data_IF_494388981687
#
_entry.id   IF_494388981687
#
_cell.length_a   1.000
_cell.length_b   1.000
_cell.length_c   1.000
_cell.angle_alpha   90.00
_cell.angle_beta   90.00
_cell.angle_gamma   90.00
#
_symmetry.space_group_name_H-M   'P 1'
#
loop_
_entity.id
_entity.type
_entity.pdbx_description
1 polymer ?
#
# COMPACT_ATOMS: atom_id res chain seq x y z
N UNK A 1 -8.65 -53.94 36.52
CA UNK A 1 -9.45 -52.59 36.54
C UNK A 1 -7.96 -51.59 35.65
N UNK A 2 -8.63 -51.37 34.49
CA UNK A 2 -8.09 -50.69 33.90
C UNK A 2 -8.04 -49.44 33.98
N UNK A 3 -7.13 -48.27 33.69
CA UNK A 3 -7.42 -47.07 33.61
C UNK A 3 -6.91 -46.95 32.31
N UNK A 4 -8.30 -46.18 31.30
CA UNK A 4 -8.45 -44.83 30.05
C UNK A 4 -7.74 -43.38 30.78
N UNK A 5 -6.48 -43.31 30.34
CA UNK A 5 -5.98 -42.19 30.15
C UNK A 5 -6.73 -41.39 28.87
N UNK A 6 -7.75 -40.19 28.98
CA UNK A 6 -8.13 -39.74 27.92
C UNK A 6 -7.18 -38.32 27.88
N UNK A 7 -6.46 -38.46 26.57
CA UNK A 7 -5.41 -37.65 26.13
C UNK A 7 -6.12 -36.44 25.43
N UNK A 8 -6.24 -35.56 26.27
CA UNK A 8 -7.06 -34.57 25.70
C UNK A 8 -6.05 -33.70 24.22
N UNK A 9 -6.58 -33.64 23.88
CA UNK A 9 -5.42 -33.05 22.21
C UNK A 9 -6.35 -31.84 22.29
N UNK A 10 -5.63 -30.25 22.67
CA UNK A 10 -6.18 -29.37 22.44
C UNK A 10 -5.48 -28.71 21.36
N UNK A 11 -5.88 -29.25 20.06
CA UNK A 11 -5.30 -28.55 19.03
C UNK A 11 -5.75 -26.42 18.81
N UNK A 12 -4.57 -25.89 19.29
CA UNK A 12 -4.75 -24.13 18.97
C UNK A 12 -4.70 -24.11 17.72
N UNK A 13 -6.38 -23.95 17.15
CA UNK A 13 -6.28 -23.24 15.83
C UNK A 13 -5.86 -22.13 15.64
N UNK A 14 -4.27 -21.58 15.53
CA UNK A 14 -4.14 -20.23 14.69
C UNK A 14 -4.80 -20.04 13.97
N UNK A 15 -5.60 -19.05 13.90
CA UNK A 15 -6.31 -18.56 13.15
C UNK A 15 -5.48 -17.22 12.55
N UNK A 16 -4.95 -17.03 11.80
CA UNK A 16 -3.84 -16.34 10.99
C UNK A 16 -5.02 -15.62 10.29
N UNK A 17 -5.05 -14.53 10.49
CA UNK A 17 -6.09 -13.22 9.96
C UNK A 17 -5.02 -12.80 8.87
N UNK A 18 -5.26 -13.45 7.66
CA UNK A 18 -4.75 -13.20 6.35
C UNK A 18 -5.68 -11.42 6.05
N UNK A 19 -5.45 -10.55 6.09
CA UNK A 19 -5.26 -9.33 5.73
C UNK A 19 -5.82 -9.08 3.97
N UNK A 20 -7.09 -9.07 4.08
CA UNK A 20 -7.98 -8.71 2.48
C UNK A 20 -7.13 -8.28 1.54
N UNK A 21 -7.18 -8.56 0.29
CA UNK A 21 -6.31 -7.87 -0.44
C UNK A 21 -6.81 -6.53 -1.14
N UNK A 22 -5.77 -5.63 -1.10
CA UNK A 22 -6.58 -4.46 -2.01
C UNK A 22 -7.08 -4.17 -2.89
N UNK A 23 -7.83 -3.26 -2.99
CA UNK A 23 -8.68 -3.13 -4.31
C UNK A 23 -7.56 -3.38 -5.33
N UNK A 24 -6.04 -2.39 -5.21
CA UNK A 24 -5.32 -2.54 -6.87
C UNK A 24 -4.82 -3.68 -6.66
N UNK A 25 -4.68 -4.63 -5.86
CA UNK A 25 -4.36 -6.35 -5.62
C UNK A 25 -5.07 -6.98 -6.76
N UNK A 26 -6.45 -6.43 -6.38
CA UNK A 26 -7.61 -7.23 -7.02
C UNK A 26 -7.47 -7.07 -8.50
N UNK A 27 -7.04 -5.93 -9.07
CA UNK A 27 -6.92 -4.89 -10.20
C UNK A 27 -5.73 -5.84 -11.07
N UNK A 28 -4.30 -5.74 -10.33
CA UNK A 28 -3.45 -6.22 -10.60
C UNK A 28 -3.46 -7.73 -11.36
N UNK A 29 -3.95 -8.29 -10.27
CA UNK A 29 -3.94 -9.77 -10.76
C UNK A 29 -2.56 -10.51 -9.72
N UNK A 30 -2.27 -11.56 -10.43
CA UNK A 30 -1.54 -12.53 -9.77
C UNK A 30 -0.57 -12.88 -10.68
N UNK A 31 -0.25 -12.13 -12.13
CA UNK A 31 0.64 -12.78 -13.12
C UNK A 31 1.38 -11.87 -12.89
N UNK A 32 3.49 -13.03 -12.80
CA UNK A 32 4.40 -12.03 -12.70
C UNK A 32 4.61 -11.04 -13.80
N UNK A 33 5.19 -9.50 -12.33
CA UNK A 33 6.00 -8.94 -13.83
C UNK A 33 7.57 -8.73 -13.95
N UNK A 34 7.56 -8.24 -14.90
CA UNK A 34 8.98 -8.46 -15.10
C UNK A 34 9.93 -7.05 -16.11
N UNK A 35 10.78 -6.70 -15.36
CA UNK A 35 11.41 -5.40 -16.19
C UNK A 35 13.02 -5.54 -16.40
N UNK A 36 13.44 -5.38 -17.23
CA UNK A 36 14.87 -5.22 -17.73
C UNK A 36 15.18 -4.10 -18.38
N UNK A 37 16.23 -3.59 -17.70
CA UNK A 37 16.47 -1.99 -18.78
C UNK A 37 17.99 -1.73 -18.32
N UNK A 38 18.82 -1.36 -19.24
CA UNK A 38 20.37 -0.41 -19.09
C UNK A 38 19.94 0.48 -18.39
N UNK A 39 19.25 1.50 -18.85
CA UNK A 39 18.61 2.91 -18.27
C UNK A 39 17.36 2.89 -18.82
N UNK A 40 16.51 3.72 -18.18
CA UNK A 40 14.84 4.28 -18.09
C UNK A 40 14.44 5.12 -17.47
N UNK A 41 13.60 5.97 -17.81
CA UNK A 41 13.33 6.88 -16.71
C UNK A 41 12.36 6.06 -16.26
N UNK A 42 12.19 6.24 -15.02
CA UNK A 42 11.34 5.59 -13.66
C UNK A 42 9.69 5.54 -14.39
N UNK A 43 9.30 6.79 -14.96
CA UNK A 43 8.36 7.46 -15.49
C UNK A 43 7.84 6.70 -16.42
N UNK A 44 8.85 6.01 -17.63
CA UNK A 44 8.37 5.41 -18.36
C UNK A 44 8.15 4.23 -18.40
N UNK A 45 8.73 3.18 -17.05
CA UNK A 45 8.41 2.31 -16.72
C UNK A 45 6.93 2.04 -15.58
N UNK A 46 6.46 2.88 -15.12
CA UNK A 46 5.50 3.37 -14.43
C UNK A 46 4.61 2.96 -15.50
N UNK A 47 4.23 3.89 -16.40
CA UNK A 47 3.87 4.17 -17.77
C UNK A 47 3.13 2.78 -18.11
N UNK A 48 4.63 2.32 -18.71
CA UNK A 48 4.05 0.27 -19.15
C UNK A 48 3.93 -0.18 -17.98
N UNK A 49 4.42 -0.12 -17.00
CA UNK A 49 3.60 -1.10 -15.51
C UNK A 49 2.02 -0.65 -15.54
N UNK A 50 1.75 0.26 -15.71
CA UNK A 50 0.01 0.48 -15.69
C UNK A 50 -0.64 0.36 -16.33
N UNK A 51 -0.26 0.36 -17.82
CA UNK A 51 -0.42 -0.33 -19.57
C UNK A 51 -0.73 -1.32 -19.54
N UNK A 52 0.28 -2.11 -18.65
CA UNK A 52 0.11 -3.98 -18.74
C UNK A 52 -1.27 -4.51 -17.79
N UNK A 53 -1.64 -3.53 -17.47
CA UNK A 53 -2.78 -4.19 -16.01
C UNK A 53 -3.96 -3.06 -16.79
N UNK A 54 -4.07 -2.28 -17.52
CA UNK A 54 -5.37 -1.13 -18.36
C UNK A 54 -5.41 -0.71 -17.30
N UNK A 55 -4.33 0.25 -16.52
CA UNK A 55 -4.79 0.76 -15.24
C UNK A 55 -4.58 2.26 -16.00
N UNK A 56 -5.14 3.51 -15.82
CA UNK A 56 -5.32 4.77 -15.84
C UNK A 56 -3.69 5.60 -14.74
N UNK A 57 -2.91 6.06 -15.29
CA UNK A 57 -2.26 6.82 -14.35
C UNK A 57 -1.61 8.24 -14.28
N UNK A 58 -1.42 8.83 -13.05
CA UNK A 58 -1.29 9.75 -13.22
C UNK A 58 0.42 9.99 -12.44
N UNK A 59 1.39 10.66 -12.74
CA UNK A 59 2.44 10.39 -12.29
C UNK A 59 3.11 11.71 -12.29
N UNK A 60 3.48 12.05 -10.99
CA UNK A 60 3.96 13.94 -10.55
C UNK A 60 5.62 13.90 -11.85
N UNK A 61 5.54 15.12 -11.38
CA UNK A 61 6.48 15.46 -12.67
C UNK A 61 7.55 15.42 -11.87
N UNK A 62 7.65 15.66 -10.58
CA UNK A 62 8.81 15.58 -9.93
C UNK A 62 9.42 13.91 -10.05
N UNK A 63 8.72 12.86 -10.10
CA UNK A 63 9.10 12.03 -10.50
C UNK A 63 10.18 11.58 -12.31
N UNK A 64 11.73 11.62 -11.75
CA UNK A 64 12.72 12.69 -12.88
C UNK A 64 13.49 11.41 -12.91
N UNK A 65 14.01 10.33 -12.32
CA UNK A 65 14.63 9.35 -12.01
C UNK A 65 14.77 8.36 -13.21
N UNK A 66 16.17 7.77 -13.03
CA UNK A 66 16.51 6.77 -13.89
C UNK A 66 16.66 5.35 -13.23
N UNK A 67 15.75 4.10 -13.89
CA UNK A 67 16.13 2.83 -13.11
C UNK A 67 17.31 2.12 -14.31
N UNK A 68 17.57 1.29 -13.37
CA UNK A 68 18.98 0.51 -14.15
C UNK A 68 19.19 -0.47 -13.42
N UNK A 69 18.84 -1.40 -14.20
CA UNK A 69 18.64 -2.95 -13.88
C UNK A 69 17.64 -3.59 -13.87
N UNK A 70 17.68 -5.22 -13.11
CA UNK A 70 16.13 -6.61 -13.34
C UNK A 70 15.42 -6.42 -12.10
N UNK A 71 14.26 -6.65 -12.64
CA UNK A 71 13.11 -6.92 -11.30
C UNK A 71 12.66 -8.14 -12.13
N UNK A 72 12.83 -9.57 -11.85
CA UNK A 72 12.04 -10.92 -12.29
C UNK A 72 11.01 -11.28 -11.21
N UNK A 73 10.08 -11.93 -12.15
CA UNK A 73 9.08 -13.07 -11.43
C UNK A 73 8.60 -12.08 -9.96
N UNK A 74 7.76 -10.92 -9.68
CA UNK A 74 7.36 -10.35 -8.84
C UNK A 74 6.03 -10.00 -8.64
N UNK A 75 5.72 -10.42 -8.18
CA UNK A 75 3.96 -9.76 -8.03
C UNK A 75 4.26 -8.72 -8.30
N UNK A 76 2.90 -8.18 -9.28
CA UNK A 76 3.09 -6.90 -9.37
C UNK A 76 2.73 -5.45 -8.45
N UNK A 77 2.22 -5.75 -7.30
CA UNK A 77 2.33 -4.97 -6.48
C UNK A 77 3.51 -5.20 -5.36
N UNK A 78 4.50 -5.69 -5.29
CA UNK A 78 5.70 -5.66 -4.85
C UNK A 78 6.85 -5.42 -5.94
N UNK A 79 6.30 -5.12 -6.79
CA UNK A 79 7.33 -4.14 -8.37
C UNK A 79 7.10 -2.56 -7.77
N UNK A 80 6.10 -2.11 -7.65
CA UNK A 80 5.34 -1.34 -7.55
C UNK A 80 6.04 -0.89 -5.64
N UNK A 81 5.81 -1.44 -4.65
CA UNK A 81 6.43 -1.63 -3.48
C UNK A 81 8.19 -0.72 -3.45
N UNK A 82 8.77 -1.74 -4.47
CA UNK A 82 10.35 -1.90 -4.91
C UNK A 82 10.08 -0.86 -5.43
N UNK A 83 9.55 -0.34 -6.49
CA UNK A 83 10.28 1.04 -7.08
C UNK A 83 10.07 2.54 -6.55
N UNK A 84 9.00 2.50 -5.43
CA UNK A 84 8.49 3.56 -4.62
C UNK A 84 9.67 3.33 -3.11
N UNK A 85 10.02 2.47 -2.81
CA UNK A 85 11.43 2.29 -2.08
C UNK A 85 12.43 2.97 -2.49
N UNK A 86 12.77 2.49 -3.62
CA UNK A 86 13.77 2.54 -4.56
C UNK A 86 14.13 4.52 -4.50
N UNK A 87 13.10 4.84 -5.09
CA UNK A 87 13.18 6.17 -5.76
C UNK A 87 11.63 7.21 -4.84
N UNK A 88 11.72 6.67 -3.26
CA UNK A 88 11.34 7.74 -2.58
C UNK A 88 9.98 8.08 -3.11
N UNK A 89 9.02 7.23 -3.62
CA UNK A 89 7.19 7.21 -4.03
C UNK A 89 6.67 7.05 -3.38
N UNK A 90 5.41 7.34 -3.39
CA UNK A 90 4.43 7.27 -2.65
C UNK A 90 3.10 7.07 -4.01
N UNK A 91 2.59 6.05 -3.64
CA UNK A 91 1.37 5.88 -4.40
C UNK A 91 -0.49 5.74 -3.76
N UNK A 92 -0.95 6.17 -4.37
CA UNK A 92 -2.43 5.73 -4.22
C UNK A 92 -3.42 5.65 -5.25
N UNK A 93 -4.45 4.11 -5.00
CA UNK A 93 -5.29 4.01 -6.01
C UNK A 93 -7.06 4.37 -5.68
N UNK A 94 -7.62 5.26 -6.28
CA UNK A 94 -8.79 5.50 -6.17
C UNK A 94 -9.76 4.78 -6.73
N UNK A 95 -9.28 3.45 -7.01
CA UNK A 95 -10.18 2.33 -8.19
C UNK A 95 -10.13 2.55 -9.63
N UNK A 96 -9.91 4.02 -9.81
CA UNK A 96 -9.90 4.03 -11.16
C UNK A 96 -8.74 4.66 -11.80
N UNK A 97 -7.59 5.12 -11.19
CA UNK A 97 -6.48 5.58 -11.35
C UNK A 97 -5.63 5.62 -10.43
N UNK A 98 -4.01 5.08 -10.55
CA UNK A 98 -3.05 4.81 -10.09
C UNK A 98 -2.33 6.42 -10.11
N UNK A 99 -2.40 6.82 -8.82
CA UNK A 99 -1.44 8.34 -8.51
C UNK A 99 -0.07 8.09 -7.77
N UNK A 100 1.23 8.91 -8.53
CA UNK A 100 2.53 8.13 -8.09
C UNK A 100 2.87 9.50 -7.93
N UNK A 101 3.76 10.45 -6.72
CA UNK A 101 4.43 10.88 -6.33
C UNK A 101 5.01 11.01 -5.66
N UNK A 102 6.39 12.18 -5.90
CA UNK A 102 7.41 11.68 -4.84
C UNK A 102 7.11 11.61 -3.37
N UNK A 103 7.29 11.15 -2.02
CA UNK A 103 7.24 11.20 -0.68
C UNK A 103 7.19 12.66 -0.47
N UNK A 104 8.27 13.38 -0.72
CA UNK A 104 8.71 15.08 -0.13
C UNK A 104 7.26 16.21 -1.18
N UNK A 105 6.37 15.67 -1.72
CA UNK A 105 5.52 15.97 -2.39
C UNK A 105 4.04 16.22 -1.11
N UNK A 106 4.18 15.08 -0.11
CA UNK A 106 2.98 14.83 0.92
C UNK A 106 2.99 16.01 1.83
N UNK A 107 2.07 16.68 1.43
CA UNK A 107 1.61 17.54 2.64
C UNK A 107 1.47 17.07 3.71
N UNK A 108 1.80 17.32 5.04
CA UNK A 108 0.99 17.18 6.60
C UNK A 108 0.27 18.09 7.20
N UNK A 109 -0.79 18.34 7.39
CA UNK A 109 -1.85 18.86 7.84
C UNK A 109 -2.00 18.41 9.42
N UNK A 110 -2.24 19.20 10.20
CA UNK A 110 -3.18 19.15 12.21
C UNK A 110 -4.37 19.48 11.72
N UNK A 111 -5.54 18.62 12.13
CA UNK A 111 -6.95 18.68 11.89
C UNK A 111 -7.32 18.86 13.78
N UNK A 112 -8.18 19.69 14.31
CA UNK A 112 -8.14 19.68 15.32
C UNK A 112 -10.05 20.14 15.33
N UNK A 113 -10.52 19.15 15.64
CA UNK A 113 -12.08 19.00 15.48
C UNK A 113 -12.57 20.08 16.55
N UNK A 114 -13.75 20.43 16.35
CA UNK A 114 -14.63 21.41 17.05
C UNK A 114 -15.47 20.65 17.80
N UNK A 115 -16.21 19.97 16.76
CA UNK A 115 -17.77 19.17 17.25
C UNK A 115 -17.56 17.89 17.55
N UNK A 116 -16.64 17.58 16.73
CA UNK A 116 -16.22 15.42 17.03
C UNK A 116 -15.36 14.93 17.85
N UNK A 117 -15.62 13.89 18.44
CA UNK A 117 -14.43 14.00 19.24
C UNK A 117 -13.57 13.01 18.44
N UNK A 118 -12.03 13.09 18.74
CA UNK A 118 -10.86 12.80 17.59
C UNK A 118 -10.92 11.10 17.49
N UNK A 119 -11.74 10.13 18.03
CA UNK A 119 -12.10 8.78 18.30
C UNK A 119 -13.00 8.47 17.22
N UNK A 120 -14.07 9.53 17.10
CA UNK A 120 -14.91 9.35 15.95
C UNK A 120 -14.51 9.83 15.00
N UNK A 121 -14.02 10.77 15.00
CA UNK A 121 -13.34 11.45 13.69
C UNK A 121 -12.81 10.40 13.15
N UNK A 122 -11.73 9.85 13.51
CA UNK A 122 -10.68 8.48 13.63
C UNK A 122 -11.42 7.49 12.42
N UNK A 123 -12.39 7.02 13.43
CA UNK A 123 -13.21 6.31 13.05
C UNK A 123 -14.14 6.21 11.29
N UNK A 124 -14.22 7.39 11.30
CA UNK A 124 -15.20 7.70 10.37
C UNK A 124 -13.99 7.77 8.79
N UNK A 125 -12.90 8.55 9.39
CA UNK A 125 -11.89 8.38 8.25
C UNK A 125 -11.53 7.19 8.02
N UNK A 126 -11.59 6.60 8.85
CA UNK A 126 -10.52 4.89 8.37
C UNK A 126 -12.04 4.16 7.50
N UNK A 127 -13.45 4.82 7.90
CA UNK A 127 -14.83 4.06 7.05
C UNK A 127 -14.40 4.68 5.60
N UNK A 128 -14.57 5.98 5.96
CA UNK A 128 -14.79 6.96 3.96
C UNK A 128 -13.25 6.35 3.79
N UNK A 129 -11.96 7.01 4.24
CA UNK A 129 -11.13 6.28 3.75
C UNK A 129 -10.63 5.14 3.70
N UNK A 130 -11.18 4.13 2.51
CA UNK A 130 -10.63 2.71 2.63
C UNK A 130 -9.14 2.71 1.56
N UNK A 131 -8.68 3.62 2.35
CA UNK A 131 -7.20 3.77 2.15
C UNK A 131 -6.13 2.82 2.04
N UNK A 132 -5.95 2.93 1.02
CA UNK A 132 -4.24 2.11 1.01
C UNK A 132 -3.51 2.91 2.11
N UNK A 133 -2.91 1.92 2.98
CA UNK A 133 -2.03 2.40 4.00
C UNK A 133 -0.99 3.14 3.47
N UNK A 134 -0.57 3.73 2.50
CA UNK A 134 0.52 3.73 1.99
C UNK A 134 0.25 5.67 1.58
N UNK A 135 -0.88 5.66 1.19
CA UNK A 135 -1.52 7.21 0.64
C UNK A 135 -1.36 8.20 1.71
N UNK A 136 -1.98 8.18 2.72
CA UNK A 136 -2.87 8.69 3.95
C UNK A 136 -2.79 8.11 5.23
N UNK A 137 -2.30 8.56 6.22
CA UNK A 137 -2.14 8.07 7.52
C UNK A 137 -2.45 8.85 8.66
N UNK A 138 -3.17 8.53 9.31
CA UNK A 138 -3.90 9.54 10.46
C UNK A 138 -3.78 8.99 11.51
N UNK A 139 -2.82 9.71 12.57
CA UNK A 139 -2.34 9.69 13.99
C UNK A 139 -3.12 10.69 15.19
N UNK A 140 -3.54 9.92 15.90
CA UNK A 140 -4.13 10.84 17.18
C UNK A 140 -3.13 11.16 17.72
N UNK A 141 -2.74 12.70 17.74
CA UNK A 141 -1.34 13.01 18.52
C UNK A 141 -1.89 14.05 20.16
N UNK A 142 -1.74 12.68 21.05
CA UNK A 142 -2.17 12.77 22.42
C UNK A 142 -0.79 13.47 23.36
N UNK A 143 -1.56 14.59 23.80
CA UNK A 143 -0.42 15.57 24.47
C UNK A 143 0.36 16.24 23.76
N UNK A 144 0.26 17.45 23.90
CA UNK A 144 1.43 18.91 24.19
C UNK A 144 1.01 18.64 25.75
N UNK A 145 1.37 18.21 26.67
CA UNK A 145 2.12 18.79 27.57
C UNK A 145 2.98 20.24 27.63
N UNK A 146 2.32 21.58 28.17
CA UNK A 146 2.45 22.41 28.28
C UNK A 146 3.02 22.60 29.56
#
# INVERSE_FOLDING_TARGET
MKKISFFIFTALFCCSAQAAPSSLEKRLGKNEYFIITKSSPVRVILNDFAANYSIPVFISSSVNDDFSGEIKNEKPVKVLEKLSKLYHLTWYYDENILYIYKTNEISRSIITPTYLDIDSLLKYLSDTISVNKNSCNVRKITTFNS
#
